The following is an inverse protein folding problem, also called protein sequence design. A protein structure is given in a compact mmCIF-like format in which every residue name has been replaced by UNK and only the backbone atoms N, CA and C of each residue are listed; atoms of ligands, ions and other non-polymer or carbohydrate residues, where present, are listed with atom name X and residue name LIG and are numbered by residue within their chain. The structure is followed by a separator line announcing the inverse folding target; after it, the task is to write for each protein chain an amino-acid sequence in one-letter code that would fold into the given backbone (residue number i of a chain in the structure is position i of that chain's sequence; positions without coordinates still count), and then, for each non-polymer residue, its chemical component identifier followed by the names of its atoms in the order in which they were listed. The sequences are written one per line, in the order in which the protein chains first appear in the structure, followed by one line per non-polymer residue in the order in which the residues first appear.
data_IF_005618827248
#
_entry.id   IF_005618827248
#
_cell.length_a   1.000
_cell.length_b   1.000
_cell.length_c   1.000
_cell.angle_alpha   90.00
_cell.angle_beta   90.00
_cell.angle_gamma   90.00
#
_symmetry.space_group_name_H-M   'P 1'
#
loop_
_entity.id
_entity.type
_entity.pdbx_description
1 polymer ?
#
# COMPACT_ATOMS: atom_id res chain seq x y z
N UNK A 1 15.86 -13.09 -22.62
CA UNK A 1 14.54 -12.27 -22.97
C UNK A 1 14.65 -11.41 -21.46
N UNK A 2 14.78 -10.23 -21.67
CA UNK A 2 14.29 -9.35 -20.46
C UNK A 2 12.89 -9.28 -20.74
N UNK A 3 12.04 -8.78 -19.21
CA UNK A 3 10.36 -8.60 -19.60
C UNK A 3 10.18 -7.02 -19.97
N UNK A 4 9.47 -6.95 -20.97
CA UNK A 4 9.29 -5.21 -21.62
C UNK A 4 8.33 -4.79 -20.38
N UNK A 5 8.79 -4.28 -19.32
CA UNK A 5 8.33 -3.24 -18.39
C UNK A 5 8.75 -2.05 -18.79
N UNK A 6 7.80 -1.40 -19.69
CA UNK A 6 7.62 -0.06 -19.68
C UNK A 6 7.43 0.40 -18.64
N UNK A 7 7.95 1.36 -17.38
CA UNK A 7 7.50 2.58 -16.76
C UNK A 7 6.41 3.35 -16.81
N UNK A 8 5.33 2.90 -16.36
CA UNK A 8 3.92 4.05 -16.40
C UNK A 8 4.84 5.17 -15.97
N UNK A 9 4.99 6.43 -15.95
CA UNK A 9 5.56 7.44 -15.56
C UNK A 9 4.18 8.52 -16.19
N UNK A 10 3.32 8.44 -15.00
CA UNK A 10 2.37 9.85 -14.85
C UNK A 10 3.40 10.80 -14.89
N UNK A 11 3.20 11.80 -16.04
CA UNK A 11 3.69 13.24 -15.75
C UNK A 11 2.52 14.41 -15.62
N UNK A 12 1.31 14.40 -14.97
CA UNK A 12 0.16 15.16 -14.90
C UNK A 12 0.32 14.99 -13.27
N UNK A 13 -0.03 16.41 -13.23
CA UNK A 13 -0.44 16.77 -12.05
C UNK A 13 -1.45 15.88 -11.20
N UNK A 14 -1.82 15.61 -10.42
CA UNK A 14 -2.67 14.79 -9.45
C UNK A 14 -3.69 15.78 -9.59
N UNK A 15 -5.04 15.70 -9.95
CA UNK A 15 -6.11 16.59 -9.69
C UNK A 15 -7.17 16.61 -8.78
N UNK A 16 -7.61 17.39 -8.17
CA UNK A 16 -8.70 17.11 -6.62
C UNK A 16 -9.26 16.40 -7.00
N UNK A 17 -10.21 16.25 -8.07
CA UNK A 17 -11.18 15.24 -8.75
C UNK A 17 -10.58 13.91 -8.36
N UNK A 18 -9.24 13.62 -8.80
CA UNK A 18 -8.85 11.81 -8.38
C UNK A 18 -8.51 11.67 -6.49
N UNK A 19 -8.19 12.87 -6.23
CA UNK A 19 -8.48 12.39 -4.52
C UNK A 19 -9.72 12.40 -4.02
N UNK A 20 -10.57 13.00 -4.43
CA UNK A 20 -11.81 12.86 -3.92
C UNK A 20 -12.67 11.39 -4.61
N UNK A 21 -12.07 10.94 -5.27
CA UNK A 21 -12.35 9.57 -6.53
C UNK A 21 -11.27 8.42 -5.03
N UNK A 22 -10.21 8.67 -5.25
CA UNK A 22 -9.52 7.69 -4.08
C UNK A 22 -10.15 7.22 -2.70
N UNK A 23 -10.60 9.19 -2.36
CA UNK A 23 -11.14 8.39 -1.05
C UNK A 23 -12.39 7.55 -0.55
N UNK A 24 -13.61 7.78 -1.70
CA UNK A 24 -14.40 7.44 -2.20
C UNK A 24 -14.32 5.75 -2.59
N UNK A 25 -12.92 5.12 -2.90
CA UNK A 25 -12.43 4.45 -3.06
C UNK A 25 -11.99 3.30 -1.94
N UNK A 26 -11.11 3.94 -1.37
CA UNK A 26 -11.00 3.49 0.07
C UNK A 26 -11.79 2.90 0.95
N UNK A 27 -13.00 4.17 1.07
CA UNK A 27 -13.69 3.85 2.15
C UNK A 27 -14.35 2.30 2.31
N UNK A 28 -14.49 2.14 3.80
CA UNK A 28 -14.65 0.97 3.79
C UNK A 28 -13.72 -0.03 4.38
N UNK A 29 -12.43 0.17 3.97
CA UNK A 29 -11.31 -0.74 3.58
C UNK A 29 -10.12 -0.12 3.95
N UNK A 30 -10.09 1.35 4.58
CA UNK A 30 -8.84 1.58 5.28
C UNK A 30 -9.39 1.66 6.38
N UNK A 31 -9.31 2.16 7.91
CA UNK A 31 -9.57 2.54 9.45
C UNK A 31 -9.68 3.96 9.13
N UNK A 32 -10.72 4.93 9.79
CA UNK A 32 -10.63 6.67 9.84
C UNK A 32 -9.82 6.83 11.35
N UNK A 33 -8.71 7.41 10.89
CA UNK A 33 -7.77 7.55 12.39
C UNK A 33 -8.13 8.66 12.77
N UNK A 34 -8.23 8.80 14.36
CA UNK A 34 -8.57 10.15 15.10
C UNK A 34 -7.68 11.26 14.84
N UNK A 35 -8.29 12.31 15.35
CA UNK A 35 -7.58 13.23 15.22
C UNK A 35 -7.52 14.52 16.91
N UNK A 36 -6.90 13.54 17.79
CA UNK A 36 -6.60 14.68 19.19
C UNK A 36 -6.51 15.81 19.63
N UNK A 37 -6.70 16.74 20.40
CA UNK A 37 -5.74 17.72 20.32
C UNK A 37 -4.57 16.90 20.88
N UNK A 38 -3.45 17.91 20.33
CA UNK A 38 -2.18 17.98 21.46
C UNK A 38 -2.08 19.01 22.17
N UNK A 39 -2.10 18.43 23.67
CA UNK A 39 -2.20 19.84 24.61
C UNK A 39 -0.99 20.42 24.81
N UNK A 40 0.31 19.89 24.74
CA UNK A 40 0.90 20.21 25.21
C UNK A 40 2.07 21.23 23.93
N UNK A 41 1.57 20.95 22.69
CA UNK A 41 1.47 21.89 21.56
C UNK A 41 1.00 22.97 21.50
N UNK A 42 -0.57 22.68 21.62
CA UNK A 42 -1.37 23.96 21.62
C UNK A 42 -0.60 25.16 22.80
N UNK A 43 -0.64 24.61 24.10
CA UNK A 43 0.20 25.61 24.98
C UNK A 43 1.39 26.18 24.48
N UNK A 44 2.33 25.24 24.00
CA UNK A 44 3.61 25.82 23.55
C UNK A 44 3.52 26.92 22.42
N UNK A 45 2.56 26.56 21.56
CA UNK A 45 2.69 27.49 20.14
C UNK A 45 1.13 28.62 20.71
N UNK A 46 0.74 28.39 21.50
CA UNK A 46 -1.32 29.61 21.56
C UNK A 46 -2.38 29.05 20.32
N UNK A 47 -2.18 28.14 19.99
CA UNK A 47 -2.67 27.57 18.78
C UNK A 47 -3.51 26.05 18.74
N UNK A 48 -4.61 25.97 18.35
CA UNK A 48 -5.33 24.90 18.58
C UNK A 48 -4.25 23.73 17.08
N UNK A 49 -3.45 23.13 17.88
CA UNK A 49 -2.94 22.10 17.42
C UNK A 49 -3.80 20.58 16.92
N UNK A 50 -4.20 19.71 16.17
CA UNK A 50 -4.64 18.80 16.03
C UNK A 50 -4.01 17.89 15.36
N UNK A 51 -3.38 16.43 16.32
CA UNK A 51 -2.63 15.94 15.91
C UNK A 51 -3.06 14.07 15.09
N UNK A 52 -2.82 14.34 13.72
CA UNK A 52 -3.56 13.30 12.62
C UNK A 52 -2.94 11.32 12.83
N UNK A 53 -3.41 10.61 14.14
CA UNK A 53 -2.31 9.47 13.93
C UNK A 53 -2.63 8.43 13.38
N UNK A 54 -2.30 8.98 11.61
CA UNK A 54 -1.63 7.36 10.81
C UNK A 54 -1.04 6.69 11.07
N UNK A 55 -0.20 6.84 12.31
CA UNK A 55 0.60 5.75 13.32
C UNK A 55 -0.04 4.45 13.33
N UNK A 56 -1.67 4.88 13.46
CA UNK A 56 -2.68 4.13 14.48
C UNK A 56 -3.04 3.11 13.48
N UNK A 57 -2.76 3.21 11.88
CA UNK A 57 -3.50 2.38 10.80
C UNK A 57 -3.06 1.02 10.76
N UNK A 58 -3.47 0.18 10.21
CA UNK A 58 -3.10 -1.37 10.85
C UNK A 58 -1.59 -1.96 10.38
N UNK A 59 -0.94 -1.11 9.32
CA UNK A 59 0.35 -1.27 8.77
C UNK A 59 1.34 -0.47 9.25
N UNK A 60 0.82 0.19 10.20
CA UNK A 60 2.14 1.37 11.23
C UNK A 60 1.59 2.83 10.29
N UNK A 61 0.81 3.10 8.88
CA UNK A 61 1.45 4.61 8.51
C UNK A 61 0.43 4.66 7.75
N UNK A 62 0.32 5.97 7.76
CA UNK A 62 -0.49 6.76 6.30
C UNK A 62 -0.05 5.78 4.71
N UNK A 63 0.79 5.06 4.37
CA UNK A 63 1.22 4.59 3.53
C UNK A 63 0.32 2.76 2.90
N UNK A 64 -0.65 3.02 4.07
CA UNK A 64 -1.78 1.67 3.75
C UNK A 64 -2.92 2.26 2.66
N UNK A 65 -3.16 3.44 2.85
CA UNK A 65 -4.27 4.17 1.73
C UNK A 65 -4.24 4.40 0.23
N UNK A 66 -2.83 4.16 -0.13
CA UNK A 66 -1.87 4.23 -1.16
C UNK A 66 -2.25 2.67 -1.63
N UNK A 67 -1.76 2.01 -0.57
CA UNK A 67 -1.56 0.43 -0.73
C UNK A 67 -2.83 0.12 -1.36
N UNK A 68 -4.06 0.19 -0.62
CA UNK A 68 -5.21 -0.22 -0.76
C UNK A 68 -5.83 0.13 -2.17
N UNK A 69 -5.84 2.07 -2.26
CA UNK A 69 -6.37 2.22 -3.23
C UNK A 69 -5.38 1.41 -5.04
N UNK A 70 -4.12 1.82 -4.73
CA UNK A 70 -3.76 0.40 -5.80
C UNK A 70 -4.26 -0.65 -6.53
N UNK A 71 -4.21 -1.59 -5.01
CA UNK A 71 -5.27 -2.59 -5.44
C UNK A 71 -6.61 -2.86 -5.74
N UNK A 72 -7.45 -2.04 -5.52
CA UNK A 72 -8.58 -1.37 -5.90
C UNK A 72 -9.16 -1.06 -7.07
N UNK A 73 -7.75 -0.66 -8.03
CA UNK A 73 -7.76 0.10 -9.47
C UNK A 73 -6.48 -1.25 -10.44
N UNK A 74 -6.59 -2.19 -10.15
CA UNK A 74 -5.65 -3.17 -10.89
C UNK A 74 -6.66 -3.78 -11.17
N UNK A 75 -6.85 -4.16 -12.90
CA UNK A 75 -7.64 -4.97 -13.47
C UNK A 75 -7.70 -6.74 -13.01
N UNK A 76 -8.68 -7.46 -12.84
CA UNK A 76 -8.72 -8.48 -12.09
C UNK A 76 -7.50 -9.19 -12.90
N UNK A 77 -6.84 -9.65 -14.12
CA UNK A 77 -5.78 -9.71 -15.04
C UNK A 77 -4.33 -9.74 -14.46
N UNK A 78 -4.31 -8.91 -14.03
CA UNK A 78 -3.11 -8.10 -13.32
C UNK A 78 -3.23 -8.73 -11.20
N UNK A 79 -4.19 -8.49 -11.20
CA UNK A 79 -4.41 -9.05 -9.40
C UNK A 79 -4.15 -10.81 -9.15
N UNK A 80 -4.08 -11.48 -10.58
CA UNK A 80 -3.14 -12.35 -10.55
C UNK A 80 -1.71 -12.22 -10.82
N UNK A 81 -1.20 -10.95 -10.92
CA UNK A 81 0.44 -11.15 -11.18
C UNK A 81 1.16 -10.52 -10.12
N UNK A 82 2.41 -11.03 -9.14
CA UNK A 82 3.52 -10.37 -8.53
C UNK A 82 3.14 -9.11 -8.31
N UNK A 83 3.06 -8.30 -7.40
CA UNK A 83 3.22 -6.87 -7.25
C UNK A 83 4.35 -6.73 -6.32
N UNK A 84 5.20 -6.34 -7.33
CA UNK A 84 6.70 -6.33 -6.96
C UNK A 84 6.82 -4.98 -6.48
N UNK A 85 7.42 -4.50 -4.77
CA UNK A 85 7.54 -3.31 -4.57
C UNK A 85 9.10 -3.34 -3.75
N UNK A 86 9.88 -2.36 -4.46
CA UNK A 86 11.36 -2.47 -3.99
C UNK A 86 11.32 -1.38 -3.04
N UNK A 87 10.43 -1.15 -1.80
CA UNK A 87 10.95 -0.66 -0.59
C UNK A 87 11.16 -1.75 0.82
N UNK A 88 12.17 -0.70 1.59
CA UNK A 88 12.12 -1.57 2.70
C UNK A 88 11.41 -1.06 3.93
N UNK A 89 10.18 -0.55 4.03
CA UNK A 89 9.39 -0.01 4.61
C UNK A 89 8.31 0.30 4.91
N UNK A 90 7.38 1.34 5.10
CA UNK A 90 5.82 1.54 5.64
C UNK A 90 4.79 0.96 4.40
N UNK A 91 5.52 1.19 2.89
CA UNK A 91 4.87 0.95 2.11
C UNK A 91 4.45 -0.55 1.30
N UNK A 92 5.52 -1.56 1.62
CA UNK A 92 5.74 -3.03 1.28
C UNK A 92 4.57 -3.74 2.62
N UNK A 93 4.73 -3.00 3.39
CA UNK A 93 3.85 -3.43 4.74
C UNK A 93 2.58 -3.09 3.97
N UNK A 94 2.30 -2.02 4.05
CA UNK A 94 0.71 -1.84 3.39
C UNK A 94 0.34 -2.76 2.47
N UNK A 95 1.28 -3.10 1.20
CA UNK A 95 0.91 -4.08 0.05
C UNK A 95 1.03 -5.17 0.76
N UNK A 96 1.56 -6.04 1.54
CA UNK A 96 1.38 -7.22 1.92
C UNK A 96 0.20 -7.37 2.54
N UNK A 97 -0.29 -6.21 3.13
CA UNK A 97 -1.47 -6.34 3.97
C UNK A 97 -2.70 -6.48 3.29
N UNK A 98 -2.79 -5.81 2.13
CA UNK A 98 -3.71 -5.43 1.52
C UNK A 98 -3.64 -6.64 0.19
N UNK A 99 -2.66 -6.88 0.02
CA UNK A 99 -2.71 -8.27 -1.16
C UNK A 99 -3.38 -9.42 -0.56
N UNK A 100 -3.20 -9.92 0.80
CA UNK A 100 -3.80 -10.69 1.57
C UNK A 100 -5.22 -10.31 1.82
N UNK A 101 -5.38 -9.42 2.02
CA UNK A 101 -6.97 -9.29 2.12
C UNK A 101 -7.80 -8.89 0.85
N UNK A 102 -7.42 -8.97 -0.23
CA UNK A 102 -7.82 -8.23 -1.45
C UNK A 102 -7.98 -9.25 -2.71
N UNK A 103 -6.79 -10.39 -2.71
CA UNK A 103 -6.43 -11.35 -3.37
C UNK A 103 -6.26 -13.02 -2.17
N UNK A 104 -7.26 -13.59 -2.96
CA UNK A 104 -7.61 -14.81 -2.21
C UNK A 104 -6.67 -15.82 -1.49
N UNK A 105 -6.29 -16.47 -0.88
CA UNK A 105 -5.37 -16.83 0.35
C UNK A 105 -4.70 -18.01 -1.21
N UNK A 106 -3.51 -17.86 -0.99
CA UNK A 106 -2.81 -19.20 -1.57
C UNK A 106 -1.65 -19.75 -0.39
N UNK A 107 -0.97 -20.92 -0.36
CA UNK A 107 -0.42 -21.10 0.56
C UNK A 107 1.42 -20.45 0.33
N UNK A 108 1.71 -20.34 1.84
CA UNK A 108 3.25 -19.64 1.85
C UNK A 108 4.29 -20.23 1.34
N UNK A 109 5.02 -19.24 0.94
CA UNK A 109 6.67 -19.81 0.80
C UNK A 109 7.16 -19.82 2.24
N UNK A 110 8.08 -20.45 3.32
CA UNK A 110 8.77 -20.25 3.93
C UNK A 110 9.51 -18.93 4.04
N UNK A 111 9.33 -17.61 3.45
CA UNK A 111 10.67 -16.86 3.48
C UNK A 111 10.29 -15.84 4.62
N UNK A 112 10.88 -15.58 5.94
CA UNK A 112 10.77 -14.66 6.67
C UNK A 112 11.82 -14.73 7.89
N UNK A 113 13.28 -14.78 7.34
CA UNK A 113 14.47 -14.69 8.11
C UNK A 113 15.51 -13.97 7.09
N UNK A 114 15.34 -12.87 6.76
CA UNK A 114 16.57 -11.55 6.33
C UNK A 114 15.70 -10.84 6.46
N UNK A 115 16.84 -9.84 7.06
CA UNK A 115 16.39 -8.19 7.05
C UNK A 115 17.18 -7.45 5.58
N UNK A 116 15.95 -6.64 5.04
CA UNK A 116 16.00 -6.66 3.67
C UNK A 116 14.78 -6.91 2.81
N UNK A 117 13.46 -6.81 3.50
CA UNK A 117 12.61 -7.41 2.77
C UNK A 117 12.26 -6.59 1.72
N UNK A 118 12.28 -6.92 0.52
CA UNK A 118 11.65 -6.63 -0.94
C UNK A 118 10.26 -7.38 -0.63
N UNK A 119 9.31 -7.13 -0.78
CA UNK A 119 8.15 -7.79 -0.82
C UNK A 119 8.01 -8.55 -2.69
N UNK A 120 8.34 -9.04 -2.82
CA UNK A 120 7.78 -9.96 -3.71
C UNK A 120 6.77 -10.89 -3.89
N UNK A 121 5.54 -10.35 -3.15
CA UNK A 121 4.16 -11.04 -3.29
C UNK A 121 3.82 -12.25 -4.32
N UNK A 122 4.44 -13.49 -4.80
CA UNK A 122 4.32 -14.27 -5.95
C UNK A 122 2.96 -14.92 -5.73
N UNK A 123 2.24 -14.25 -7.21
CA UNK A 123 0.85 -14.62 -7.51
C UNK A 123 1.39 -15.66 -8.70
N UNK A 124 1.54 -16.89 -8.14
CA UNK A 124 2.22 -18.31 -9.04
C UNK A 124 2.62 -18.61 -10.45
N UNK A 125 3.61 -18.72 -10.80
CA UNK A 125 4.23 -19.51 -12.02
C UNK A 125 4.49 -18.98 -13.45
N UNK A 126 5.77 -18.36 -12.97
CA UNK A 126 6.73 -18.50 -14.06
C UNK A 126 7.05 -20.13 -14.53
N UNK A 127 6.81 -20.14 -15.81
CA UNK A 127 7.25 -21.29 -16.60
C UNK A 127 8.61 -21.58 -16.55
N UNK A 128 9.02 -22.77 -15.60
CA UNK A 128 9.84 -23.24 -15.93
C UNK A 128 9.59 -24.52 -17.54
N UNK A 129 9.98 -23.72 -18.33
CA UNK A 129 10.43 -24.63 -19.85
C UNK A 129 11.75 -25.03 -19.71
N UNK A 130 12.04 -26.25 -18.95
CA UNK A 130 13.01 -27.09 -19.19
C UNK A 130 12.80 -27.92 -20.02
N UNK A 131 13.30 -27.96 -21.49
CA UNK A 131 13.76 -29.24 -22.11
C UNK A 131 15.27 -30.09 -22.24
#
# INVERSE_FOLDING_TARGET
MAPDWQPVIHSELVSRAAIWAARRRIAGGVVVTPRPKSISLSEITGALLLCKLDNRKRTGSFKERDAHNAFLQLPERQKKRVVIATSAGNQTLGLAYHSRLLCKPQPRPSLLKSSFLTAALTCQRLTRREG
#
